data_IF_724650673159
#
_entry.id   IF_724650673159
#
_cell.length_a   1.000
_cell.length_b   1.000
_cell.length_c   1.000
_cell.angle_alpha   90.00
_cell.angle_beta   90.00
_cell.angle_gamma   90.00
#
_symmetry.space_group_name_H-M   'P 1'
#
loop_
_entity.id
_entity.type
_entity.pdbx_description
1 polymer ?
#
# COMPACT_ATOMS: atom_id res chain seq x y z
N UNK A 1 -1.07 7.48 0.32
CA UNK A 1 -1.25 7.41 1.92
C UNK A 1 -2.69 7.99 2.72
N UNK A 2 -3.04 7.53 3.23
CA UNK A 2 -4.16 7.72 4.33
C UNK A 2 -4.28 8.13 6.03
N UNK A 3 -4.67 8.86 6.58
CA UNK A 3 -5.08 8.93 7.91
C UNK A 3 -4.16 9.57 8.56
N UNK A 4 -2.73 9.80 8.02
CA UNK A 4 -1.69 10.43 8.61
C UNK A 4 -0.95 9.49 9.27
N UNK A 5 0.42 10.02 10.13
CA UNK A 5 1.43 9.31 10.64
C UNK A 5 1.94 10.20 12.00
N UNK A 6 2.58 9.85 13.03
CA UNK A 6 3.22 10.20 13.90
C UNK A 6 3.77 10.71 14.28
N UNK A 7 4.51 11.78 12.94
CA UNK A 7 4.35 12.45 12.23
C UNK A 7 4.38 14.17 11.79
N UNK A 8 3.08 13.91 12.00
CA UNK A 8 1.78 14.55 12.00
C UNK A 8 1.67 15.54 12.71
N UNK A 9 1.30 16.62 12.37
CA UNK A 9 0.32 17.46 13.36
C UNK A 9 -1.16 17.51 13.29
N UNK A 10 -2.15 17.64 14.32
CA UNK A 10 -3.16 17.04 14.41
C UNK A 10 -3.59 17.59 13.76
N UNK A 11 -3.49 18.66 13.56
CA UNK A 11 -4.96 19.95 11.81
C UNK A 11 -4.84 19.11 11.18
N UNK A 12 -3.64 18.22 10.86
CA UNK A 12 -3.54 17.47 9.28
C UNK A 12 -4.46 15.81 9.35
N UNK A 13 -4.37 15.24 10.76
CA UNK A 13 -5.02 14.08 11.25
C UNK A 13 -6.80 14.05 11.07
N UNK A 14 -7.06 13.54 9.68
CA UNK A 14 -8.69 13.60 9.56
C UNK A 14 -8.48 12.18 8.79
N UNK A 15 -10.15 11.94 8.71
CA UNK A 15 -10.28 10.65 7.83
C UNK A 15 -10.60 10.98 6.71
N UNK A 16 -10.53 11.83 6.24
CA UNK A 16 -10.57 12.27 4.49
C UNK A 16 -9.26 12.66 4.18
N UNK A 17 -8.30 12.73 4.43
CA UNK A 17 -6.70 12.97 4.69
C UNK A 17 -5.98 12.29 3.64
N UNK A 18 -5.57 12.81 2.36
CA UNK A 18 -5.17 11.72 0.96
C UNK A 18 -3.53 12.55 1.27
N UNK A 19 -2.88 11.89 1.13
CA UNK A 19 -1.15 11.83 0.95
C UNK A 19 -1.01 11.31 0.12
N UNK A 20 -0.13 11.71 -1.59
CA UNK A 20 -0.03 11.29 -2.69
C UNK A 20 1.36 11.29 -2.39
N UNK A 21 1.82 9.80 -3.34
CA UNK A 21 3.24 9.73 -3.84
C UNK A 21 4.32 10.20 -4.46
N UNK A 22 5.68 10.66 -3.95
CA UNK A 22 5.91 11.85 -4.68
C UNK A 22 7.49 10.66 -5.30
N UNK A 23 8.20 11.17 -6.65
CA UNK A 23 9.35 10.88 -6.92
C UNK A 23 10.41 10.87 -5.72
N UNK A 24 10.04 11.81 -4.80
CA UNK A 24 10.77 11.62 -3.59
C UNK A 24 10.81 10.98 -2.76
N UNK A 25 10.32 10.00 -2.54
CA UNK A 25 10.15 9.09 -1.85
C UNK A 25 11.46 7.74 -1.99
N UNK A 26 11.75 7.63 -3.83
CA UNK A 26 12.20 6.49 -4.42
C UNK A 26 13.61 7.31 -4.31
N UNK A 27 14.13 8.66 -3.91
CA UNK A 27 15.63 8.80 -4.42
C UNK A 27 16.57 8.67 -3.80
N UNK A 28 16.56 7.53 -2.81
CA UNK A 28 17.72 6.73 -1.95
C UNK A 28 17.21 5.46 -2.90
N UNK A 29 16.62 4.73 -3.82
CA UNK A 29 17.06 3.36 -4.32
C UNK A 29 17.93 3.87 -5.47
N UNK A 30 19.04 2.98 -4.99
CA UNK A 30 20.50 3.23 -6.39
C UNK A 30 20.06 2.58 -7.25
N UNK A 31 19.00 1.74 -7.86
CA UNK A 31 18.64 0.90 -8.83
C UNK A 31 18.62 2.18 -10.51
N UNK A 32 19.08 1.61 -11.49
CA UNK A 32 18.33 2.30 -12.72
C UNK A 32 18.16 1.37 -13.18
N UNK A 33 16.71 1.54 -14.33
CA UNK A 33 15.59 2.30 -13.54
C UNK A 33 15.16 1.61 -12.57
N UNK A 34 14.48 2.92 -11.76
CA UNK A 34 14.04 2.90 -9.95
C UNK A 34 13.46 1.95 -10.22
N UNK A 35 13.58 0.92 -8.91
CA UNK A 35 12.49 -0.15 -9.07
C UNK A 35 10.97 0.44 -8.90
N UNK A 36 10.15 -0.56 -9.22
CA UNK A 36 8.44 -0.06 -8.75
C UNK A 36 8.53 -0.45 -6.64
N UNK A 37 8.90 -1.29 -6.46
CA UNK A 37 8.73 -1.68 -5.60
C UNK A 37 9.88 -1.72 -4.10
N UNK A 38 10.64 -1.34 -4.30
CA UNK A 38 11.96 -1.59 -3.39
C UNK A 38 12.60 -0.27 -3.34
N UNK A 39 12.80 -0.02 -1.39
CA UNK A 39 13.76 1.05 -1.18
C UNK A 39 13.47 2.57 -1.15
N UNK A 40 11.88 2.50 -0.83
CA UNK A 40 11.02 3.78 -0.89
C UNK A 40 11.09 4.35 1.03
N UNK A 41 11.71 5.80 0.38
CA UNK A 41 12.23 6.72 2.01
C UNK A 41 10.49 7.02 1.97
N UNK A 42 10.21 5.93 2.93
CA UNK A 42 9.33 6.88 3.61
C UNK A 42 8.59 5.81 5.01
N UNK A 43 9.12 6.49 5.97
CA UNK A 43 9.29 5.69 7.72
C UNK A 43 7.65 5.91 8.07
N UNK A 44 6.94 7.22 7.62
CA UNK A 44 5.53 7.27 8.01
C UNK A 44 4.70 6.32 7.14
N UNK A 45 5.13 5.35 6.73
CA UNK A 45 4.13 4.40 5.63
C UNK A 45 3.82 3.07 5.87
N UNK A 46 2.74 2.68 6.64
CA UNK A 46 2.78 1.30 7.04
C UNK A 46 1.32 -0.02 6.16
N UNK A 47 1.72 -0.77 6.58
CA UNK A 47 0.13 -1.54 5.13
C UNK A 47 -1.08 -1.76 6.73
N UNK A 48 -2.13 -1.64 6.56
CA UNK A 48 -3.58 -2.45 6.77
C UNK A 48 -3.87 -2.97 6.06
N UNK A 49 -3.67 -4.85 6.85
CA UNK A 49 -4.37 -5.67 5.65
C UNK A 49 -6.15 -5.65 5.85
N UNK A 50 -6.61 -5.88 4.98
CA UNK A 50 -8.48 -5.61 4.77
C UNK A 50 -8.69 -7.01 4.25
N UNK A 51 -10.31 -7.87 5.15
CA UNK A 51 -10.52 -8.74 4.56
C UNK A 51 -12.08 -8.24 4.16
N UNK A 52 -12.49 -9.24 3.43
CA UNK A 52 -14.06 -9.54 3.03
C UNK A 52 -14.27 -9.83 4.59
N UNK A 53 -15.53 -10.05 5.02
CA UNK A 53 -16.35 -9.68 6.34
C UNK A 53 -16.96 -11.50 5.83
N UNK A 54 -17.64 -11.41 5.12
CA UNK A 54 -18.33 -12.45 4.29
C UNK A 54 -17.27 -13.59 3.60
N UNK A 55 -16.41 -14.50 4.02
CA UNK A 55 -15.53 -15.44 2.98
C UNK A 55 -16.14 -15.72 1.60
N UNK A 56 -15.56 -15.35 0.16
CA UNK A 56 -16.17 -15.28 -0.53
C UNK A 56 -16.05 -16.94 -1.00
N UNK A 57 -17.07 -17.38 -2.40
CA UNK A 57 -17.01 -19.05 -2.70
C UNK A 57 -15.55 -18.95 -3.50
N UNK A 58 -15.44 -20.42 -3.38
CA UNK A 58 -14.27 -21.08 -4.15
C UNK A 58 -13.95 -20.73 -5.51
N UNK A 59 -15.04 -20.70 -5.88
CA UNK A 59 -15.44 -19.94 -7.78
C UNK A 59 -14.68 -18.31 -8.11
N UNK A 60 -15.30 -17.61 -6.76
CA UNK A 60 -15.34 -16.02 -6.68
C UNK A 60 -13.32 -15.69 -5.94
N UNK A 61 -12.78 -16.57 -5.47
CA UNK A 61 -11.29 -16.76 -4.99
C UNK A 61 -10.69 -16.92 -5.98
N UNK A 62 -11.20 -17.95 -6.89
CA UNK A 62 -10.22 -18.31 -7.89
C UNK A 62 -9.92 -16.85 -8.72
N UNK A 63 -11.19 -16.53 -9.23
CA UNK A 63 -11.43 -15.28 -10.01
C UNK A 63 -10.83 -13.94 -9.01
N UNK A 64 -10.88 -13.76 -8.20
CA UNK A 64 -10.08 -12.08 -7.47
C UNK A 64 -8.53 -12.90 -7.53
N UNK A 65 -8.12 -13.80 -7.22
CA UNK A 65 -6.64 -13.85 -6.80
C UNK A 65 -5.78 -15.06 -7.90
N UNK A 66 -6.18 -14.90 -8.96
CA UNK A 66 -5.78 -15.74 -9.96
C UNK A 66 -4.76 -16.77 -9.74
N UNK A 67 -4.77 -17.80 -8.77
CA UNK A 67 -4.02 -19.13 -8.26
C UNK A 67 -5.31 -19.62 -9.12
N UNK A 68 -4.33 -20.20 -10.69
CA UNK A 68 -4.60 -21.74 -10.59
C UNK A 68 -4.13 -22.68 -9.89
N UNK A 69 -4.38 -23.29 -9.68
CA UNK A 69 -3.76 -25.24 -9.11
C UNK A 69 -2.99 -25.18 -10.23
N UNK A 70 -1.38 -25.20 -10.44
CA UNK A 70 -0.75 -25.69 -11.23
C UNK A 70 -1.14 -27.27 -11.20
N UNK A 71 -1.92 -27.88 -11.85
CA UNK A 71 -1.48 -29.60 -11.93
C UNK A 71 -0.46 -30.07 -12.67
#
# INVERSE_FOLDING_TARGET
VRGGSWMDSPSRLRSAARRPSTKQWKKRDPQIPKSKWWHTDAPFVGFRVVRPLITPSEEEQKKYWKYESIQ
#
